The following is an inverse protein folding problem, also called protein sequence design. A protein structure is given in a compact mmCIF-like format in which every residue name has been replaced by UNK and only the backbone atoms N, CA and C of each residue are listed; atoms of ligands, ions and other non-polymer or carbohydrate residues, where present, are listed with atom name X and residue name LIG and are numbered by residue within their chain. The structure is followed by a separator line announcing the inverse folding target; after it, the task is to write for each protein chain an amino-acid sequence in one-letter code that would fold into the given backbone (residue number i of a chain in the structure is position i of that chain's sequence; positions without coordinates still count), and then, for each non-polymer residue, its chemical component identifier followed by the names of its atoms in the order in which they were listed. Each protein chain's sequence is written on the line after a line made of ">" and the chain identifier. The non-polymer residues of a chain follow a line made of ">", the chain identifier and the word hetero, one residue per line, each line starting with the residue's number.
data_IF_540387431129
#
_entry.id   IF_540387431129
#
_cell.length_a   1.000
_cell.length_b   1.000
_cell.length_c   1.000
_cell.angle_alpha   90.00
_cell.angle_beta   90.00
_cell.angle_gamma   90.00
#
_symmetry.space_group_name_H-M   'P 1'
#
loop_
_entity.id
_entity.type
_entity.pdbx_description
1 polymer ?
#
# COMPACT_ATOMS: atom_id res chain seq x y z
N UNK A 1 8.54 -19.14 6.36
CA UNK A 1 8.76 -18.21 7.07
C UNK A 1 6.84 -18.21 8.26
N UNK A 2 7.19 -17.53 8.83
CA UNK A 2 5.30 -18.34 9.87
C UNK A 2 4.73 -16.90 9.45
N UNK A 3 3.27 -17.32 9.43
CA UNK A 3 2.45 -16.68 8.60
C UNK A 3 2.66 -15.24 9.56
N UNK A 4 2.87 -14.67 10.48
CA UNK A 4 3.41 -13.55 10.89
C UNK A 4 4.20 -12.35 10.45
N UNK A 5 4.94 -12.89 9.04
CA UNK A 5 6.15 -12.45 8.44
C UNK A 5 5.47 -11.86 7.06
N UNK A 6 4.53 -12.74 6.69
CA UNK A 6 3.32 -12.12 5.37
C UNK A 6 2.80 -10.86 5.87
N UNK A 7 2.03 -11.29 7.36
CA UNK A 7 1.00 -10.19 7.83
C UNK A 7 1.73 -8.86 8.29
N UNK A 8 3.20 -8.96 8.68
CA UNK A 8 4.13 -7.73 9.05
C UNK A 8 4.41 -7.22 7.49
N UNK A 9 4.41 -8.19 6.64
CA UNK A 9 4.76 -7.65 4.62
C UNK A 9 3.91 -6.42 4.58
N UNK A 10 2.72 -7.11 4.91
CA UNK A 10 1.39 -6.42 4.37
C UNK A 10 1.01 -5.13 5.49
N UNK A 11 1.13 -5.19 6.59
CA UNK A 11 0.90 -4.06 7.54
C UNK A 11 2.13 -3.31 7.52
N UNK A 12 3.23 -3.34 7.06
CA UNK A 12 4.40 -2.39 6.01
C UNK A 12 3.75 -1.54 4.71
N UNK A 13 3.11 -2.38 4.16
CA UNK A 13 2.25 -1.63 2.72
C UNK A 13 1.20 -0.69 3.29
N UNK A 14 1.07 -0.43 4.90
CA UNK A 14 -0.34 0.40 5.57
C UNK A 14 0.90 1.51 5.74
N UNK A 15 2.26 0.99 6.88
CA UNK A 15 3.14 1.70 7.90
C UNK A 15 3.41 2.35 6.52
N UNK A 16 4.25 1.93 5.57
CA UNK A 16 5.25 2.68 4.64
C UNK A 16 4.50 4.40 3.85
N UNK A 17 3.57 4.03 4.00
CA UNK A 17 2.64 5.69 3.02
C UNK A 17 2.23 6.48 4.27
N UNK A 18 2.10 6.00 5.23
CA UNK A 18 1.51 7.06 6.31
C UNK A 18 2.95 8.32 6.31
N UNK A 19 3.95 7.95 6.01
CA UNK A 19 5.17 8.80 6.13
C UNK A 19 5.52 9.67 5.06
N UNK A 20 4.77 9.31 3.43
CA UNK A 20 4.62 9.68 2.64
C UNK A 20 3.63 10.81 2.56
N UNK A 21 2.61 11.04 3.29
CA UNK A 21 1.64 11.55 3.41
C UNK A 21 1.83 12.88 4.67
N UNK A 22 3.10 13.01 5.14
CA UNK A 22 3.07 13.68 6.60
C UNK A 22 4.37 14.50 6.80
N UNK A 23 4.91 15.22 5.89
CA UNK A 23 5.54 16.17 5.91
C UNK A 23 5.06 17.75 6.13
N UNK A 24 5.38 18.14 7.58
CA UNK A 24 5.51 19.55 8.53
C UNK A 24 4.39 19.19 9.51
N UNK A 25 4.42 18.79 10.97
CA UNK A 25 4.40 20.08 12.25
C UNK A 25 5.43 19.20 13.33
N UNK A 26 6.47 19.91 13.61
CA UNK A 26 7.47 19.91 14.75
C UNK A 26 5.89 19.48 16.30
N UNK A 27 6.76 18.88 17.10
CA UNK A 27 7.43 18.99 18.43
C UNK A 27 6.53 19.18 19.42
N UNK A 28 5.81 18.68 20.26
CA UNK A 28 6.21 18.55 21.94
C UNK A 28 6.39 16.89 22.65
N UNK A 29 6.98 16.78 22.94
CA UNK A 29 7.88 17.00 24.51
C UNK A 29 6.89 16.23 25.43
N UNK A 30 7.51 14.89 25.89
CA UNK A 30 7.78 14.80 27.41
C UNK A 30 7.46 13.10 27.23
N UNK A 31 8.87 12.17 27.43
CA UNK A 31 9.55 11.80 28.71
C UNK A 31 9.20 11.62 30.25
N UNK A 32 8.96 10.12 30.34
CA UNK A 32 9.63 9.55 31.36
C UNK A 32 9.85 7.73 31.58
N UNK A 33 11.20 7.37 31.94
CA UNK A 33 12.03 6.34 32.08
C UNK A 33 11.33 5.94 32.85
N UNK A 34 12.06 4.21 33.08
CA UNK A 34 11.11 3.35 34.12
C UNK A 34 12.17 2.80 35.19
N UNK A 35 12.38 2.50 36.18
CA UNK A 35 13.29 1.68 36.96
C UNK A 35 12.41 0.97 38.03
N UNK A 36 12.03 -0.37 38.17
CA UNK A 36 13.08 -1.23 38.98
C UNK A 36 12.36 -2.29 39.55
N UNK A 37 12.33 -2.82 40.45
CA UNK A 37 13.26 -4.05 40.62
C UNK A 37 12.92 -5.10 41.31
N UNK A 38 13.74 -6.31 40.91
CA UNK A 38 13.84 -7.48 41.89
C UNK A 38 13.59 -8.24 42.76
N UNK A 39 12.62 -9.69 43.12
CA UNK A 39 12.79 -9.84 44.34
C UNK A 39 12.67 -11.59 43.73
N UNK A 40 14.14 -12.40 44.23
CA UNK A 40 13.92 -13.63 44.04
C UNK A 40 13.40 -14.55 45.70
N UNK A 41 12.58 -15.53 44.93
CA UNK A 41 13.65 -16.67 46.27
C UNK A 41 13.10 -18.27 45.46
N UNK A 42 13.86 -19.15 45.79
CA UNK A 42 14.13 -20.34 45.86
C UNK A 42 13.35 -21.55 46.43
N UNK A 43 13.02 -22.69 45.66
CA UNK A 43 13.01 -23.79 46.34
C UNK A 43 13.23 -25.33 44.92
N UNK A 44 14.53 -25.81 45.48
CA UNK A 44 14.57 -27.38 45.08
C UNK A 44 13.71 -28.40 45.11
N UNK A 45 14.36 -29.43 44.74
CA UNK A 45 14.00 -31.02 44.65
C UNK A 45 13.02 -31.82 43.43
N UNK A 46 13.90 -32.16 42.66
CA UNK A 46 14.89 -33.61 42.53
C UNK A 46 13.40 -35.00 42.10
N UNK A 47 13.55 -35.19 41.27
CA UNK A 47 14.13 -37.26 40.98
C UNK A 47 13.63 -37.32 39.66
N UNK A 48 14.35 -38.35 39.02
CA UNK A 48 14.36 -39.16 38.00
C UNK A 48 13.47 -39.75 37.77
N UNK A 49 12.68 -40.49 36.69
CA UNK A 49 12.94 -41.80 35.96
C UNK A 49 12.92 -41.62 34.87
N UNK A 50 13.56 -42.55 34.11
CA UNK A 50 13.93 -43.00 32.66
C UNK A 50 12.55 -43.35 31.76
N UNK A 51 12.33 -43.61 30.59
CA UNK A 51 11.90 -44.41 29.74
C UNK A 51 12.04 -44.33 28.72
N UNK A 52 12.77 -45.02 27.80
CA UNK A 52 13.08 -45.27 26.10
C UNK A 52 11.76 -45.01 25.50
N UNK A 53 11.67 -44.33 24.21
CA UNK A 53 11.02 -44.59 23.25
C UNK A 53 11.53 -44.27 21.82
N UNK A 54 12.08 -45.12 21.17
CA UNK A 54 12.22 -44.96 19.87
C UNK A 54 11.11 -44.18 18.98
N UNK A 55 11.17 -43.08 18.36
CA UNK A 55 10.49 -42.74 16.90
C UNK A 55 11.53 -42.10 16.40
N UNK A 56 11.42 -42.92 15.25
CA UNK A 56 11.79 -42.56 13.79
C UNK A 56 11.28 -41.17 13.12
N UNK A 57 11.33 -40.44 13.23
CA UNK A 57 11.28 -38.87 12.38
C UNK A 57 11.82 -38.58 11.28
N UNK A 58 12.48 -39.38 10.44
CA UNK A 58 13.11 -38.56 8.72
C UNK A 58 11.94 -38.49 8.22
N UNK A 59 11.46 -37.26 8.31
CA UNK A 59 10.86 -36.86 7.31
C UNK A 59 10.36 -35.42 7.75
N UNK A 60 11.59 -33.94 8.34
CA UNK A 60 10.99 -32.94 8.58
C UNK A 60 11.74 -31.97 7.11
N UNK A 61 12.16 -32.38 6.21
CA UNK A 61 13.39 -31.84 5.30
C UNK A 61 12.34 -31.56 4.09
N UNK A 62 11.41 -32.05 3.93
CA UNK A 62 10.20 -31.95 2.51
C UNK A 62 9.43 -30.51 2.36
N UNK A 63 9.07 -30.60 3.63
CA UNK A 63 7.60 -29.43 3.79
C UNK A 63 8.58 -28.01 4.17
N UNK A 64 9.69 -27.72 4.33
CA UNK A 64 10.46 -26.40 4.23
C UNK A 64 10.18 -26.03 2.50
N UNK A 65 10.98 -26.97 1.70
CA UNK A 65 11.30 -25.64 0.39
C UNK A 65 9.75 -25.42 -0.35
N UNK A 66 8.37 -26.54 0.33
CA UNK A 66 7.54 -26.10 -1.03
C UNK A 66 6.81 -24.80 -0.19
N UNK A 67 7.01 -24.75 1.31
CA UNK A 67 6.94 -23.49 2.12
C UNK A 67 7.66 -22.15 1.40
N UNK A 68 8.60 -22.02 1.62
CA UNK A 68 9.34 -21.29 1.06
C UNK A 68 9.17 -20.82 -0.46
N UNK A 69 9.07 -21.61 -1.54
CA UNK A 69 8.41 -21.49 -2.66
C UNK A 69 7.15 -20.38 -2.83
N UNK A 70 5.99 -21.02 -1.84
CA UNK A 70 5.20 -19.99 -1.48
C UNK A 70 4.77 -19.06 -1.11
N UNK A 71 5.80 -18.92 0.10
CA UNK A 71 6.05 -17.07 0.45
C UNK A 71 6.51 -16.11 -0.08
N UNK A 72 7.16 -16.69 -1.26
CA UNK A 72 8.32 -15.91 -2.11
C UNK A 72 7.29 -15.66 -3.88
N UNK A 73 6.32 -16.68 -3.67
CA UNK A 73 5.32 -16.08 -4.90
C UNK A 73 4.35 -15.31 -4.14
N UNK A 74 3.58 -15.02 -2.97
CA UNK A 74 3.06 -14.46 -2.47
C UNK A 74 3.53 -13.16 -2.24
N UNK A 75 5.26 -13.03 -2.00
CA UNK A 75 5.78 -11.50 -2.12
C UNK A 75 5.82 -10.79 -2.78
N UNK A 76 5.96 -11.90 -4.33
CA UNK A 76 5.99 -11.65 -5.84
C UNK A 76 4.67 -10.74 -6.15
N UNK A 77 4.13 -10.96 -5.62
CA UNK A 77 2.58 -10.66 -6.06
C UNK A 77 2.33 -9.18 -4.84
N UNK A 78 2.73 -9.32 -3.97
CA UNK A 78 2.88 -8.16 -3.26
C UNK A 78 3.73 -7.19 -3.96
N UNK A 79 5.13 -7.33 -4.19
CA UNK A 79 5.99 -6.54 -5.35
C UNK A 79 5.10 -5.65 -6.43
N UNK A 80 4.27 -6.99 -6.97
CA UNK A 80 2.96 -6.36 -8.14
C UNK A 80 2.58 -5.48 -7.93
N UNK A 81 1.72 -5.80 -6.91
CA UNK A 81 0.65 -4.49 -6.32
C UNK A 81 1.12 -3.51 -5.98
N UNK A 82 2.29 -3.29 -5.25
CA UNK A 82 2.52 -1.81 -4.84
C UNK A 82 3.47 -1.15 -6.26
N UNK A 83 3.74 -1.73 -7.63
CA UNK A 83 4.42 -1.57 -8.70
C UNK A 83 3.29 -0.84 -9.73
N UNK A 84 2.26 -1.76 -9.52
CA UNK A 84 0.80 -1.05 -10.04
C UNK A 84 0.07 -0.41 -9.36
N UNK A 85 0.13 0.28 -7.74
CA UNK A 85 -0.20 1.15 -7.58
C UNK A 85 0.40 2.66 -7.49
N UNK A 86 1.89 2.40 -7.61
CA UNK A 86 2.74 3.72 -8.01
C UNK A 86 2.62 3.90 -9.72
N UNK A 87 2.48 3.04 -9.77
CA UNK A 87 2.26 3.35 -12.31
C UNK A 87 1.14 3.90 -12.18
N UNK A 88 0.04 3.73 -10.90
CA UNK A 88 -1.28 3.91 -11.25
C UNK A 88 -1.11 5.42 -10.36
N UNK A 89 -0.67 5.99 -9.47
CA UNK A 89 -0.33 7.33 -8.92
C UNK A 89 0.57 8.08 -10.16
N UNK A 90 1.48 7.42 -10.49
CA UNK A 90 2.22 8.55 -11.73
C UNK A 90 1.02 8.69 -13.28
N UNK A 91 0.51 7.83 -13.52
CA UNK A 91 -0.47 7.88 -14.92
C UNK A 91 -1.46 9.09 -14.40
N UNK A 92 -2.59 8.71 -13.05
CA UNK A 92 -3.09 9.78 -12.58
C UNK A 92 -2.75 11.66 -13.17
N UNK A 93 -1.46 11.56 -12.11
CA UNK A 93 -0.85 12.90 -11.95
C UNK A 93 -0.21 13.39 -13.84
N UNK A 94 0.07 12.29 -14.22
CA UNK A 94 0.47 12.64 -15.67
C UNK A 94 -1.05 13.20 -16.55
N UNK A 95 -2.25 12.55 -16.37
CA UNK A 95 -3.11 12.50 -17.02
C UNK A 95 -3.61 14.32 -16.19
N UNK A 96 -3.63 14.93 -14.86
CA UNK A 96 -3.64 15.77 -14.47
C UNK A 96 -2.98 17.19 -15.08
N UNK A 97 -1.35 16.60 -15.03
CA UNK A 97 -0.29 17.59 -15.61
C UNK A 97 -0.83 17.90 -16.85
N UNK A 98 -0.94 16.89 -17.85
CA UNK A 98 -1.33 17.41 -19.59
C UNK A 98 -3.30 17.70 -19.66
N UNK A 99 -4.23 17.95 -18.56
CA UNK A 99 -5.04 18.82 -18.43
C UNK A 99 -4.72 20.34 -17.66
N UNK A 100 -3.44 20.50 -16.90
CA UNK A 100 -2.84 21.30 -16.58
C UNK A 100 -2.57 22.29 -17.95
N UNK A 101 -1.31 21.54 -18.32
CA UNK A 101 -1.34 21.83 -19.58
C UNK A 101 -1.51 22.45 -20.82
N UNK A 102 -2.60 22.14 -21.17
CA UNK A 102 -3.82 22.45 -22.02
C UNK A 102 -4.60 23.66 -21.07
N UNK A 103 -4.91 23.29 -20.14
CA UNK A 103 -5.76 24.66 -19.72
C UNK A 103 -4.55 26.59 -19.84
N UNK A 104 -3.44 26.04 -19.49
CA UNK A 104 -2.33 27.24 -19.16
C UNK A 104 -1.88 28.09 -20.86
N UNK A 105 -2.12 26.80 -21.75
CA UNK A 105 -1.93 26.95 -22.78
C UNK A 105 -2.75 28.13 -23.82
N UNK A 106 -4.09 28.24 -22.70
CA UNK A 106 -5.00 29.70 -23.47
C UNK A 106 -4.40 30.60 -22.93
N UNK A 107 -4.53 31.44 -23.72
CA UNK A 107 -4.17 33.32 -23.23
C UNK A 107 -4.89 33.58 -21.74
N UNK A 108 -4.32 34.24 -20.91
CA UNK A 108 -4.91 34.43 -19.35
C UNK A 108 -6.04 35.31 -19.57
N UNK A 109 -6.35 35.74 -20.39
CA UNK A 109 -7.70 36.59 -21.05
C UNK A 109 -8.98 35.77 -21.24
N UNK A 110 -8.49 34.52 -21.58
CA UNK A 110 -9.34 33.51 -21.91
C UNK A 110 -9.30 32.11 -20.90
N UNK A 111 -8.48 32.41 -19.87
CA UNK A 111 -8.74 31.33 -18.92
C UNK A 111 -10.08 31.67 -17.78
N UNK A 112 -11.11 30.75 -17.42
CA UNK A 112 -11.85 31.03 -16.68
C UNK A 112 -12.51 29.28 -16.03
N UNK A 113 -13.06 29.41 -15.44
CA UNK A 113 -13.83 28.44 -14.74
C UNK A 113 -14.44 27.48 -15.40
N UNK A 114 -15.31 28.05 -16.19
CA UNK A 114 -15.74 26.76 -17.50
C UNK A 114 -15.20 26.28 -18.36
N UNK A 115 -13.50 27.09 -19.11
CA UNK A 115 -12.76 26.19 -19.73
C UNK A 115 -11.88 25.36 -18.64
N UNK A 116 -11.92 25.62 -17.64
CA UNK A 116 -10.87 24.51 -16.61
C UNK A 116 -11.69 23.31 -16.42
N UNK A 117 -13.20 23.61 -16.14
CA UNK A 117 -14.16 22.32 -16.08
C UNK A 117 -14.18 21.57 -17.65
N UNK A 118 -14.02 22.34 -18.65
CA UNK A 118 -14.49 21.87 -20.21
C UNK A 118 -13.03 20.75 -19.83
N UNK A 119 -12.11 21.44 -19.61
CA UNK A 119 -10.64 20.35 -20.16
C UNK A 119 -10.30 19.54 -19.11
N UNK A 120 -10.84 19.67 -18.38
CA UNK A 120 -10.88 18.47 -17.24
C UNK A 120 -11.95 17.42 -17.47
N UNK A 121 -12.97 17.63 -17.75
CA UNK A 121 -14.01 16.91 -18.59
C UNK A 121 -13.84 15.95 -19.55
N UNK A 122 -12.92 16.71 -20.48
CA UNK A 122 -11.84 16.11 -21.41
C UNK A 122 -11.17 15.05 -21.49
N UNK A 123 -10.82 14.93 -19.86
CA UNK A 123 -9.99 13.76 -19.72
C UNK A 123 -10.26 12.68 -19.24
N UNK A 124 -11.84 12.42 -19.29
CA UNK A 124 -12.20 11.42 -18.63
C UNK A 124 -12.58 10.70 -18.69
N UNK A 125 -13.11 9.87 -20.33
CA UNK A 125 -12.37 8.98 -21.41
C UNK A 125 -11.16 8.30 -20.61
N UNK A 126 -10.29 8.88 -20.91
CA UNK A 126 -8.49 8.37 -20.65
C UNK A 126 -8.77 8.21 -18.82
N UNK A 127 -8.99 9.07 -17.90
CA UNK A 127 -9.33 8.84 -16.90
C UNK A 127 -9.79 7.38 -16.59
N UNK A 128 -11.35 7.20 -17.15
CA UNK A 128 -11.71 5.61 -16.57
C UNK A 128 -11.36 4.42 -17.33
N UNK A 129 -11.35 4.78 -18.35
CA UNK A 129 -9.67 3.56 -19.14
C UNK A 129 -8.48 3.13 -18.44
N UNK A 130 -7.70 4.08 -18.03
CA UNK A 130 -6.49 3.98 -16.93
C UNK A 130 -7.05 3.20 -15.65
N UNK A 131 -8.09 3.38 -14.80
CA UNK A 131 -8.82 3.28 -13.64
C UNK A 131 -9.05 1.85 -13.81
N UNK A 132 -10.10 1.25 -15.10
CA UNK A 132 -10.41 0.09 -15.41
C UNK A 132 -9.19 -1.15 -15.50
N UNK A 133 -7.74 -0.86 -16.13
CA UNK A 133 -6.81 -1.42 -16.61
C UNK A 133 -6.12 -1.69 -15.06
N UNK A 134 -6.12 -0.62 -14.10
CA UNK A 134 -5.95 -0.80 -12.71
C UNK A 134 -6.55 -1.76 -12.01
N UNK A 135 -7.82 -1.44 -11.84
CA UNK A 135 -8.62 -2.81 -11.36
C UNK A 135 -8.22 -3.90 -11.87
N UNK A 136 -8.50 -3.71 -13.14
CA UNK A 136 -8.51 -5.62 -13.82
C UNK A 136 -6.86 -6.39 -13.14
N UNK A 137 -6.09 -5.51 -13.20
CA UNK A 137 -4.77 -5.99 -12.60
C UNK A 137 -4.70 -6.17 -11.42
N UNK A 138 -5.51 -5.33 -10.51
CA UNK A 138 -4.93 -5.62 -8.53
C UNK A 138 -6.43 -6.75 -8.63
N UNK A 139 -7.36 -7.09 -9.74
CA UNK A 139 -8.46 -8.07 -9.37
C UNK A 139 -7.69 -9.38 -9.78
N UNK A 140 -6.63 -9.68 -10.83
CA UNK A 140 -5.93 -10.39 -11.49
C UNK A 140 -4.76 -10.96 -10.36
N UNK A 141 -4.08 -9.75 -9.70
CA UNK A 141 -2.82 -10.16 -8.35
C UNK A 141 -3.95 -11.07 -6.90
N UNK A 142 -5.04 -10.11 -6.84
CA UNK A 142 -5.99 -11.31 -6.13
C UNK A 142 -6.32 -12.81 -6.04
N UNK A 143 -7.15 -12.46 -7.33
CA UNK A 143 -6.88 -13.92 -7.52
C UNK A 143 -5.69 -14.87 -7.79
N UNK A 144 -4.27 -14.86 -8.20
CA UNK A 144 -3.89 -15.34 -8.05
C UNK A 144 -3.12 -15.73 -6.52
N UNK A 145 -2.76 -14.37 -6.04
CA UNK A 145 -2.57 -14.77 -4.19
C UNK A 145 -3.96 -15.78 -3.45
N UNK A 146 -5.42 -15.87 -4.06
CA UNK A 146 -6.33 -16.37 -3.56
C UNK A 146 -5.69 -18.32 -3.87
N UNK A 147 -5.47 -18.15 -5.08
CA UNK A 147 -4.82 -19.33 -5.86
C UNK A 147 -3.97 -19.64 -5.09
N UNK A 148 -2.83 -19.29 -4.97
CA UNK A 148 -1.76 -20.12 -4.32
C UNK A 148 -2.06 -20.33 -2.71
N UNK A 149 -1.91 -19.63 -1.64
CA UNK A 149 -2.86 -19.61 -0.38
C UNK A 149 -3.96 -20.46 -0.29
N UNK A 150 -4.98 -20.71 -0.95
CA UNK A 150 -5.95 -22.20 -1.18
C UNK A 150 -5.15 -23.16 -1.49
N UNK A 151 -4.17 -23.49 -2.47
CA UNK A 151 -3.14 -24.74 -3.18
C UNK A 151 -3.13 -24.57 -1.72
N UNK A 152 -2.24 -24.21 -0.60
CA UNK A 152 -1.48 -24.23 0.34
C UNK A 152 -2.15 -24.33 2.16
N UNK A 153 -3.64 -24.78 1.78
CA UNK A 153 -4.37 -24.78 2.94
C UNK A 153 -4.03 -23.40 3.96
N UNK A 154 -3.74 -21.92 3.20
CA UNK A 154 -3.72 -20.91 3.81
C UNK A 154 -4.95 -20.08 3.73
N UNK A 155 -4.86 -19.57 4.58
CA UNK A 155 -6.60 -18.77 4.96
C UNK A 155 -6.20 -17.10 3.83
N UNK A 156 -7.55 -16.64 3.50
CA UNK A 156 -7.14 -15.79 1.97
C UNK A 156 -7.77 -14.56 2.98
N UNK A 157 -8.47 -14.32 4.07
CA UNK A 157 -8.92 -13.28 4.70
C UNK A 157 -8.21 -12.30 4.28
N UNK A 158 -7.16 -12.34 4.76
CA UNK A 158 -5.44 -11.29 3.79
C UNK A 158 -5.70 -10.94 2.46
N UNK A 159 -6.00 -11.45 1.42
CA UNK A 159 -6.31 -11.36 0.31
C UNK A 159 -7.80 -9.95 0.29
N UNK A 160 -8.94 -10.19 1.20
CA UNK A 160 -9.45 -9.16 1.23
C UNK A 160 -9.02 -7.84 1.87
N UNK A 161 -8.26 -7.80 3.01
CA UNK A 161 -7.75 -6.76 3.13
C UNK A 161 -6.69 -6.27 2.04
N UNK A 162 -6.07 -6.68 1.70
CA UNK A 162 -5.03 -6.32 0.63
C UNK A 162 -6.07 -5.23 -0.46
N UNK A 163 -6.70 -5.94 -0.67
CA UNK A 163 -7.65 -5.35 -1.90
C UNK A 163 -8.80 -4.39 -1.36
N UNK A 164 -9.32 -4.03 -0.35
CA UNK A 164 -9.96 -3.13 0.62
C UNK A 164 -8.80 -1.89 0.75
N UNK A 165 -7.40 -1.96 1.45
CA UNK A 165 -6.48 -0.86 1.41
C UNK A 165 -5.95 -0.64 0.45
N UNK A 166 -6.23 -1.23 -0.96
CA UNK A 166 -5.71 -0.44 -2.02
C UNK A 166 -6.82 0.21 -2.52
N UNK A 167 -7.80 -0.04 -2.86
CA UNK A 167 -9.61 0.59 -3.23
C UNK A 167 -9.32 2.00 -1.86
N UNK A 168 -9.00 1.49 -0.77
CA UNK A 168 -9.57 2.89 0.03
C UNK A 168 -8.47 3.95 -0.46
N UNK A 169 -6.67 3.47 -0.56
CA UNK A 169 -5.72 4.08 -1.05
C UNK A 169 -5.89 4.86 -2.14
N UNK A 170 -6.47 4.23 -2.96
CA UNK A 170 -6.66 4.90 -4.68
C UNK A 170 -7.88 5.76 -4.35
N UNK A 171 -8.96 6.20 -3.15
CA UNK A 171 -10.24 6.65 -2.95
C UNK A 171 -9.57 7.96 -2.48
N UNK A 172 -8.07 8.01 -1.37
CA UNK A 172 -8.04 8.68 -0.82
C UNK A 172 -6.91 9.94 -1.78
N UNK A 173 -6.17 9.30 -2.41
CA UNK A 173 -5.10 9.89 -3.53
C UNK A 173 -6.54 10.91 -4.45
N UNK A 174 -7.20 10.19 -5.00
CA UNK A 174 -8.20 10.93 -5.91
C UNK A 174 -9.04 11.77 -5.32
N UNK A 175 -9.29 11.89 -3.88
CA UNK A 175 -10.05 12.90 -3.07
C UNK A 175 -9.08 13.96 -2.95
N UNK A 176 -8.10 13.84 -2.69
CA UNK A 176 -6.73 15.04 -2.23
C UNK A 176 -6.34 15.83 -3.65
N UNK A 177 -6.38 14.69 -4.70
CA UNK A 177 -6.11 15.48 -6.31
C UNK A 177 -6.86 16.09 -6.44
N UNK A 178 -8.40 15.78 -5.90
CA UNK A 178 -9.63 16.30 -6.29
C UNK A 178 -9.37 17.69 -5.68
N UNK A 179 -9.30 17.72 -3.97
CA UNK A 179 -9.30 18.71 -3.42
C UNK A 179 -8.05 19.92 -3.95
N UNK A 180 -6.79 19.59 -3.90
CA UNK A 180 -6.33 20.49 -4.69
C UNK A 180 -6.33 20.83 -5.60
N UNK A 181 -6.70 20.35 -6.77
CA UNK A 181 -7.22 20.86 -8.32
C UNK A 181 -8.60 22.38 -8.11
N UNK A 182 -9.51 21.85 -6.64
CA UNK A 182 -10.35 22.82 -6.25
C UNK A 182 -10.12 23.94 -5.46
N UNK A 183 -9.31 23.55 -4.33
CA UNK A 183 -9.39 24.61 -3.22
C UNK A 183 -8.27 25.47 -3.07
N UNK A 184 -8.02 26.26 -4.04
CA UNK A 184 -7.45 27.75 -4.48
C UNK A 184 -6.95 28.42 -6.15
N UNK A 185 -8.05 28.66 -6.93
CA UNK A 185 -8.01 28.78 -8.04
C UNK A 185 -8.83 29.59 -8.78
N UNK A 186 -8.52 31.48 -8.52
CA UNK A 186 -9.09 32.02 -9.18
C UNK A 186 -9.60 31.89 -10.93
N UNK A 187 -8.73 30.75 -11.24
CA UNK A 187 -9.14 30.75 -12.78
C UNK A 187 -7.77 30.97 -13.39
N UNK A 188 -6.44 31.36 -13.12
CA UNK A 188 -5.43 31.46 -13.26
C UNK A 188 -4.34 30.46 -13.77
N UNK A 189 -4.79 29.39 -13.40
CA UNK A 189 -4.04 28.18 -13.27
C UNK A 189 -2.30 28.29 -12.73
N UNK A 190 -2.23 29.42 -11.94
CA UNK A 190 -1.39 29.33 -10.77
C UNK A 190 -1.49 28.29 -9.52
N UNK A 191 -2.66 27.48 -9.45
CA UNK A 191 -2.78 26.58 -8.26
C UNK A 191 -2.08 25.27 -8.66
N UNK A 192 -1.72 24.75 -9.90
CA UNK A 192 -1.13 23.52 -10.48
C UNK A 192 0.12 23.39 -10.05
N UNK A 193 0.88 24.65 -9.09
CA UNK A 193 2.77 24.08 -9.34
C UNK A 193 2.95 22.77 -8.88
N UNK A 194 2.21 21.98 -7.42
CA UNK A 194 2.30 21.28 -7.18
C UNK A 194 2.21 19.94 -7.67
N UNK A 195 1.86 20.13 -9.07
CA UNK A 195 2.20 18.70 -10.11
C UNK A 195 3.40 18.52 -10.45
N UNK A 196 4.08 19.62 -10.61
CA UNK A 196 5.51 19.36 -10.78
C UNK A 196 6.22 19.08 -9.51
N UNK A 197 6.16 19.53 -8.43
CA UNK A 197 7.36 18.87 -7.83
C UNK A 197 6.77 17.01 -7.06
N UNK A 198 5.84 16.95 -7.26
CA UNK A 198 5.12 15.25 -7.15
C UNK A 198 5.78 14.60 -8.45
N UNK A 199 5.95 15.07 -9.63
CA UNK A 199 6.67 14.39 -10.84
C UNK A 199 7.93 14.07 -11.25
N UNK A 200 8.83 15.02 -10.24
CA UNK A 200 10.29 14.72 -10.38
C UNK A 200 10.65 14.21 -9.25
#
# INVERSE_FOLDING_TARGET
>A
MSSSEVEELLEKIAAQEENAAGSEASAAASSSRPVGASSADTSTAAVSSSVVSQSQSTSAAASHPQQDECDAQIEALVAQLYQQQERYERELLEIIRQAHQEYVAYPEDQRSLILKVQVVLGKTNVLTAMEKDCDAEVNNICSQMTAILKANGRDTAIVREVKKTYTDKKAELKQELIRQTYSGGDGSGSAGHWLYDRLE
#
